data_IF_837682031160
#
_entry.id   IF_837682031160
#
_cell.length_a   1.000
_cell.length_b   1.000
_cell.length_c   1.000
_cell.angle_alpha   90.00
_cell.angle_beta   90.00
_cell.angle_gamma   90.00
#
_symmetry.space_group_name_H-M   'P 1'
#
loop_
_entity.id
_entity.type
_entity.pdbx_description
1 polymer ?
#
# COMPACT_ATOMS: atom_id res chain seq x y z
N UNK A 1 -18.64 -1.72 -21.48
CA UNK A 1 -19.25 -1.11 -20.28
C UNK A 1 -19.27 0.62 -20.65
N UNK A 2 -19.50 0.97 -20.47
CA UNK A 2 -19.65 3.24 -20.10
C UNK A 2 -18.69 3.51 -19.33
N UNK A 3 -18.14 3.99 -19.89
CA UNK A 3 -17.19 5.60 -19.01
C UNK A 3 -17.82 6.00 -17.80
N UNK A 4 -18.97 6.01 -17.75
CA UNK A 4 -19.50 6.45 -16.23
C UNK A 4 -19.64 5.21 -15.39
N UNK A 5 -19.94 4.28 -16.01
CA UNK A 5 -20.14 3.57 -15.11
C UNK A 5 -18.56 2.37 -14.50
N UNK A 6 -17.48 2.93 -15.30
CA UNK A 6 -16.27 2.47 -15.07
C UNK A 6 -15.55 3.28 -14.15
N UNK A 7 -15.96 4.72 -14.27
CA UNK A 7 -15.47 5.71 -12.81
C UNK A 7 -16.14 5.83 -12.07
N UNK A 8 -17.27 5.12 -11.67
CA UNK A 8 -18.24 4.89 -10.48
C UNK A 8 -17.82 3.69 -9.83
N UNK A 9 -17.22 2.59 -10.24
CA UNK A 9 -16.54 1.76 -9.99
C UNK A 9 -15.09 2.04 -9.28
N UNK A 10 -14.43 2.53 -10.07
CA UNK A 10 -13.23 2.59 -9.65
C UNK A 10 -13.33 3.51 -8.51
N UNK A 11 -14.57 4.74 -8.34
CA UNK A 11 -14.35 5.42 -7.15
C UNK A 11 -15.10 4.78 -5.89
N UNK A 12 -15.86 3.62 -6.04
CA UNK A 12 -16.18 2.96 -4.99
C UNK A 12 -14.94 2.14 -4.45
N UNK A 13 -14.19 1.35 -5.16
CA UNK A 13 -13.38 0.92 -4.96
C UNK A 13 -12.49 1.43 -4.48
N UNK A 14 -11.82 2.50 -5.04
CA UNK A 14 -10.84 3.38 -3.97
C UNK A 14 -10.98 3.81 -2.74
N UNK A 15 -12.79 4.35 -2.36
CA UNK A 15 -13.11 4.71 -1.45
C UNK A 15 -12.24 3.76 0.45
N UNK A 16 -13.53 2.56 -0.53
CA UNK A 16 -13.40 0.88 0.08
C UNK A 16 -12.21 0.74 0.61
N UNK A 17 -10.90 0.56 -0.45
CA UNK A 17 -9.59 0.65 -0.07
C UNK A 17 -8.76 1.42 0.66
N UNK A 18 -9.13 3.04 0.26
CA UNK A 18 -8.54 4.19 1.67
C UNK A 18 -9.08 3.95 2.88
N UNK A 19 -10.70 3.67 3.14
CA UNK A 19 -10.66 3.22 4.41
C UNK A 19 -10.25 2.16 4.73
N UNK A 20 -10.59 1.16 4.70
CA UNK A 20 -9.81 -0.03 5.18
C UNK A 20 -8.62 0.14 5.34
N UNK A 21 -8.03 0.64 4.28
CA UNK A 21 -6.15 0.91 4.33
C UNK A 21 -5.97 1.64 5.48
N UNK A 22 -6.68 2.43 5.51
CA UNK A 22 -6.83 3.66 7.05
C UNK A 22 -6.71 3.13 8.52
N UNK A 23 -7.85 2.34 8.31
CA UNK A 23 -8.53 1.26 9.58
C UNK A 23 -7.18 0.48 9.88
N UNK A 24 -6.92 -0.37 9.13
CA UNK A 24 -5.96 -1.41 9.29
C UNK A 24 -4.56 -0.66 9.85
N UNK A 25 -3.97 0.86 8.83
CA UNK A 25 -2.73 0.88 9.42
C UNK A 25 -2.71 1.69 10.41
N UNK A 26 -3.56 2.37 10.86
CA UNK A 26 -3.53 3.39 11.99
C UNK A 26 -4.44 2.83 13.08
N UNK A 27 -5.36 2.03 12.99
CA UNK A 27 -6.08 1.46 14.35
C UNK A 27 -6.28 0.05 14.14
N UNK A 28 -5.20 -0.72 13.70
CA UNK A 28 -5.36 -2.64 13.68
C UNK A 28 -6.04 -2.76 14.45
N UNK A 29 -5.90 -3.04 16.05
CA UNK A 29 -6.20 -3.67 16.99
C UNK A 29 -7.98 -3.29 17.06
N UNK A 30 -8.08 -1.95 17.07
CA UNK A 30 -9.92 -1.43 17.28
C UNK A 30 -10.45 -1.96 16.19
N UNK A 31 -9.85 -2.42 14.64
CA UNK A 31 -10.49 -2.81 13.53
C UNK A 31 -10.78 -4.84 13.77
N UNK A 32 -9.22 -5.05 14.35
CA UNK A 32 -9.95 -6.19 14.60
C UNK A 32 -11.16 -6.65 15.42
N UNK A 33 -10.76 -5.92 16.52
CA UNK A 33 -11.70 -5.74 18.05
C UNK A 33 -13.12 -5.97 17.50
N UNK A 34 -13.48 -4.30 16.14
CA UNK A 34 -14.49 -4.70 16.05
C UNK A 34 -15.03 -4.98 15.15
N UNK A 35 -14.42 -6.36 14.01
CA UNK A 35 -15.55 -7.18 13.25
C UNK A 35 -14.93 -8.57 13.78
N UNK A 36 -14.25 -9.18 15.36
CA UNK A 36 -14.18 -9.72 16.32
C UNK A 36 -13.17 -10.87 14.77
N UNK A 37 -12.79 -10.09 14.94
CA UNK A 37 -11.41 -10.88 14.08
C UNK A 37 -10.41 -11.84 15.03
N UNK A 38 -9.63 -12.63 14.51
CA UNK A 38 -8.51 -13.37 15.93
C UNK A 38 -7.50 -12.02 15.80
N UNK A 39 -7.46 -12.31 17.61
CA UNK A 39 -6.24 -11.44 17.93
C UNK A 39 -5.06 -12.27 17.65
N UNK A 40 -3.83 -11.29 16.56
CA UNK A 40 -2.99 -11.63 16.58
C UNK A 40 -1.58 -11.01 17.57
N UNK A 41 -0.50 -12.28 17.61
CA UNK A 41 0.56 -11.54 18.75
C UNK A 41 0.69 -10.15 18.50
N UNK A 42 1.14 -9.82 17.41
CA UNK A 42 1.76 -8.79 16.42
C UNK A 42 0.57 -7.63 15.56
N UNK A 43 0.63 -6.70 15.63
CA UNK A 43 -0.24 -5.84 13.88
C UNK A 43 0.38 -5.55 12.95
N UNK A 44 1.36 -6.63 12.63
CA UNK A 44 2.67 -6.36 11.64
C UNK A 44 2.02 -6.81 10.27
N UNK A 45 0.97 -8.03 10.57
CA UNK A 45 0.96 -8.32 8.81
C UNK A 45 -0.40 -7.25 8.60
N UNK A 46 -1.42 -6.87 9.71
CA UNK A 46 -2.36 -5.87 9.89
C UNK A 46 -2.30 -4.86 9.41
N UNK A 47 -1.05 -4.18 9.56
CA UNK A 47 -0.78 -2.73 9.10
C UNK A 47 0.06 -2.53 7.65
N UNK A 48 0.88 -4.19 7.39
CA UNK A 48 1.22 -4.26 6.00
C UNK A 48 -0.02 -3.91 5.13
N UNK A 49 -1.07 -4.67 5.30
CA UNK A 49 -2.24 -4.74 4.62
C UNK A 49 -2.83 -3.42 4.29
N UNK A 50 -2.95 -3.13 5.73
CA UNK A 50 -3.62 -1.19 5.93
C UNK A 50 -3.19 -0.73 4.60
N UNK A 51 -1.55 -0.67 4.59
CA UNK A 51 -0.28 0.32 3.74
C UNK A 51 -0.87 0.29 2.56
N UNK A 52 -0.88 -1.75 1.86
CA UNK A 52 -1.33 -1.94 0.80
C UNK A 52 -2.54 -1.56 0.27
N UNK A 53 -3.69 -1.60 0.89
CA UNK A 53 -4.75 -1.37 0.59
C UNK A 53 -5.29 0.16 0.16
N UNK A 54 -4.56 1.26 1.45
CA UNK A 54 -4.35 2.09 1.15
C UNK A 54 -3.65 2.59 0.16
N UNK A 55 -2.45 2.56 -0.60
CA UNK A 55 -2.24 2.62 -1.94
C UNK A 55 -2.46 1.90 -2.98
N UNK A 56 -3.67 0.68 -3.08
CA UNK A 56 -4.00 0.69 -3.88
C UNK A 56 -5.44 1.07 -3.96
N UNK A 57 -5.96 2.06 -3.16
CA UNK A 57 -7.21 3.14 -2.82
C UNK A 57 -6.46 4.39 -3.61
N UNK A 58 -5.41 4.81 -3.34
CA UNK A 58 -4.64 5.87 -4.12
C UNK A 58 -4.55 6.02 -5.03
N UNK A 59 -3.86 4.75 -5.61
CA UNK A 59 -3.50 4.34 -7.21
C UNK A 59 -5.07 4.52 -7.87
N UNK A 60 -6.34 3.55 -7.31
CA UNK A 60 -7.27 3.96 -8.03
C UNK A 60 -8.39 5.22 -8.65
N UNK A 61 -7.61 5.79 -7.30
CA UNK A 61 -7.95 7.39 -7.36
C UNK A 61 -7.20 8.49 -8.84
N UNK A 62 -6.11 7.59 -8.47
CA UNK A 62 -5.18 8.43 -9.33
C UNK A 62 -5.65 8.11 -10.91
N UNK A 63 -5.85 6.62 -11.12
CA UNK A 63 -6.70 6.11 -12.38
C UNK A 63 -8.10 6.47 -12.80
N UNK A 64 -8.81 6.77 -11.92
CA UNK A 64 -9.85 7.67 -11.78
C UNK A 64 -9.63 8.95 -12.85
N UNK A 65 -8.64 9.97 -12.61
CA UNK A 65 -8.28 11.40 -12.80
C UNK A 65 -7.63 11.72 -14.15
N UNK A 66 -7.09 9.87 -14.80
CA UNK A 66 -6.33 10.08 -15.98
C UNK A 66 -7.01 9.52 -16.95
N UNK A 67 -8.00 10.15 -17.94
CA UNK A 67 -8.54 9.99 -19.50
C UNK A 67 -7.71 9.39 -20.06
N UNK A 68 -6.34 10.03 -20.56
CA UNK A 68 -5.95 9.34 -21.94
C UNK A 68 -4.88 9.37 -22.36
N UNK A 69 -4.12 8.59 -20.94
CA UNK A 69 -2.62 7.97 -21.54
C UNK A 69 -2.33 6.98 -20.25
N UNK A 70 -3.35 6.58 -19.43
CA UNK A 70 -2.86 4.65 -18.36
C UNK A 70 -3.63 4.58 -18.18
N UNK A 71 -4.47 3.42 -19.07
CA UNK A 71 -5.15 2.47 -18.39
C UNK A 71 -4.37 1.26 -17.76
N UNK A 72 -5.16 0.69 -16.62
CA UNK A 72 -5.07 0.02 -15.15
C UNK A 72 -4.15 1.19 -13.89
N UNK A 73 -3.86 0.77 -13.23
CA UNK A 73 -3.37 1.19 -11.75
C UNK A 73 -1.58 1.94 -12.13
N UNK A 74 -1.30 1.72 -13.36
CA UNK A 74 -0.06 2.49 -13.70
C UNK A 74 1.27 2.86 -12.98
N UNK A 75 2.02 2.75 -13.79
CA UNK A 75 3.59 3.27 -12.89
C UNK A 75 3.06 4.37 -11.43
N UNK A 76 2.23 5.44 -11.74
CA UNK A 76 2.00 6.11 -10.12
C UNK A 76 1.29 5.27 -9.51
N UNK A 77 0.69 4.79 -9.84
CA UNK A 77 -0.50 3.32 -8.71
C UNK A 77 1.05 2.42 -8.29
N UNK A 78 1.58 2.00 -8.96
CA UNK A 78 3.19 0.87 -8.78
C UNK A 78 3.57 1.50 -7.74
N UNK A 79 4.37 2.83 -7.78
CA UNK A 79 4.97 3.70 -6.85
C UNK A 79 4.14 3.82 -5.59
N UNK A 80 2.81 4.41 -5.54
CA UNK A 80 2.10 4.34 -4.08
C UNK A 80 2.34 3.21 -3.32
N UNK A 81 1.59 2.13 -3.98
CA UNK A 81 1.95 0.72 -3.55
C UNK A 81 3.40 0.59 -2.67
N UNK A 82 3.72 0.51 -3.35
CA UNK A 82 5.53 0.35 -2.88
C UNK A 82 5.90 1.25 -2.14
N UNK A 83 6.14 2.26 -2.21
CA UNK A 83 6.40 2.98 -0.69
C UNK A 83 5.72 3.13 0.41
N UNK A 84 4.57 3.15 0.66
CA UNK A 84 3.40 2.74 1.51
C UNK A 84 3.66 1.53 2.34
N UNK A 85 3.21 0.24 1.09
CA UNK A 85 3.77 -0.97 1.92
C UNK A 85 5.00 -1.62 2.49
N UNK A 86 6.26 -1.20 1.33
CA UNK A 86 7.73 -1.14 2.00
C UNK A 86 8.25 -0.16 3.20
N UNK A 87 7.76 0.83 3.32
CA UNK A 87 7.58 2.06 3.95
C UNK A 87 7.10 1.32 5.53
N UNK A 88 5.97 0.71 5.78
CA UNK A 88 5.54 0.04 6.76
C UNK A 88 6.14 -0.56 7.23
N UNK A 89 6.69 -1.62 6.30
CA UNK A 89 7.83 -2.88 6.92
C UNK A 89 9.07 -2.35 7.60
N UNK A 90 9.31 -0.98 6.56
CA UNK A 90 10.32 -0.12 7.57
C UNK A 90 10.49 0.11 8.98
N UNK A 91 9.43 0.86 8.81
CA UNK A 91 9.11 1.32 10.21
C UNK A 91 9.23 -0.04 11.11
N UNK A 92 8.59 -0.93 10.70
CA UNK A 92 8.48 -1.91 12.14
C UNK A 92 9.67 -2.56 12.17
N UNK A 93 10.59 -2.53 10.93
CA UNK A 93 12.07 -3.33 11.33
C UNK A 93 12.94 -2.18 12.21
N UNK A 94 12.54 -1.30 12.08
CA UNK A 94 13.12 0.23 12.51
C UNK A 94 12.62 0.50 14.16
N UNK A 95 11.36 0.13 14.26
CA UNK A 95 10.91 0.40 15.76
C UNK A 95 10.59 -1.04 16.77
N UNK A 96 10.36 -2.29 16.08
CA UNK A 96 10.35 -3.21 17.19
C UNK A 96 11.05 -4.12 16.71
N UNK A 97 12.00 -4.96 17.69
CA UNK A 97 13.31 -6.21 17.46
C UNK A 97 12.05 -7.52 17.92
N UNK A 98 11.65 -7.60 16.43
CA UNK A 98 11.14 -8.95 16.74
C UNK A 98 11.77 -10.02 16.90
N UNK A 99 10.96 -10.49 17.70
CA UNK A 99 11.58 -12.41 18.39
C UNK A 99 11.62 -13.35 17.32
N UNK A 100 12.49 -13.03 16.46
CA UNK A 100 12.36 -13.48 15.08
C UNK A 100 13.82 -13.80 14.60
N UNK A 101 14.28 -15.36 14.45
CA UNK A 101 15.43 -16.00 13.66
C UNK A 101 16.00 -14.83 12.92
N UNK A 102 17.46 -14.94 12.55
CA UNK A 102 18.23 -13.82 11.74
C UNK A 102 17.86 -14.31 10.47
N UNK A 103 17.31 -15.29 10.05
CA UNK A 103 16.76 -15.61 8.45
C UNK A 103 15.58 -15.04 8.38
N UNK A 104 14.65 -14.29 8.86
CA UNK A 104 13.68 -13.52 9.11
C UNK A 104 14.11 -12.12 8.62
N UNK A 105 14.65 -12.03 9.38
CA UNK A 105 15.24 -10.16 9.15
C UNK A 105 15.61 -9.64 7.81
N UNK A 106 16.71 -11.00 7.77
CA UNK A 106 17.12 -10.80 6.00
C UNK A 106 16.44 -11.24 4.96
N UNK A 107 15.59 -11.35 5.10
CA UNK A 107 14.35 -11.37 3.92
C UNK A 107 13.69 -10.35 4.37
N UNK A 108 13.19 -9.66 5.56
CA UNK A 108 12.84 -8.83 5.67
C UNK A 108 12.97 -7.70 5.35
N UNK A 109 14.25 -7.45 5.07
CA UNK A 109 15.02 -6.44 4.88
C UNK A 109 15.30 -6.30 2.96
N UNK A 110 15.48 -7.64 3.08
CA UNK A 110 15.65 -7.57 1.72
C UNK A 110 14.57 -7.22 0.90
N UNK A 111 13.55 -7.57 1.18
CA UNK A 111 12.16 -7.52 0.81
C UNK A 111 11.96 -5.80 0.92
N UNK A 112 12.56 -5.53 1.71
CA UNK A 112 12.08 -3.93 1.84
C UNK A 112 12.66 -3.15 0.97
N UNK A 113 14.00 -3.49 0.96
CA UNK A 113 15.10 -2.71 -0.07
C UNK A 113 14.52 -2.69 -1.10
N UNK A 114 14.38 -3.84 -1.98
CA UNK A 114 13.87 -4.57 -3.06
C UNK A 114 12.35 -3.75 -3.67
N UNK A 115 11.79 -3.67 -2.94
CA UNK A 115 10.47 -3.04 -2.95
C UNK A 115 10.64 -1.33 -2.86
N UNK A 116 10.67 -0.88 -1.96
CA UNK A 116 11.23 0.79 -1.28
C UNK A 116 12.19 1.06 -2.99
N UNK A 117 13.08 0.29 -3.04
CA UNK A 117 14.29 0.95 -4.23
C UNK A 117 13.45 0.80 -5.24
N UNK A 118 12.96 -0.31 -6.00
CA UNK A 118 12.06 0.04 -7.17
C UNK A 118 10.87 1.15 -6.96
N UNK A 119 10.09 1.33 -5.73
CA UNK A 119 9.40 2.79 -5.65
C UNK A 119 10.25 3.91 -5.75
N UNK A 120 11.55 3.94 -5.29
CA UNK A 120 12.08 5.25 -5.60
C UNK A 120 12.61 5.51 -7.01
N UNK A 121 13.04 4.58 -7.63
CA UNK A 121 13.70 4.31 -9.05
C UNK A 121 12.43 4.66 -9.93
N UNK A 122 11.52 4.46 -9.88
CA UNK A 122 10.19 4.78 -10.59
C UNK A 122 9.78 6.24 -10.28
N UNK A 123 9.74 6.97 -9.09
CA UNK A 123 9.61 8.09 -8.58
C UNK A 123 10.34 8.80 -9.19
N UNK A 124 11.79 8.75 -8.99
CA UNK A 124 12.74 9.29 -9.62
C UNK A 124 13.22 9.53 -11.39
N UNK A 125 12.66 8.44 -11.66
CA UNK A 125 12.32 8.01 -13.35
C UNK A 125 11.18 9.52 -13.78
N UNK A 126 10.25 9.64 -13.30
CA UNK A 126 9.20 10.09 -13.30
C UNK A 126 9.11 11.72 -13.23
N UNK A 127 10.23 11.95 -11.73
CA UNK A 127 10.19 13.38 -11.59
C UNK A 127 11.42 14.14 -12.36
N UNK A 128 12.33 13.21 -13.15
CA UNK A 128 13.25 13.28 -13.74
C UNK A 128 12.67 13.74 -15.75
N UNK A 129 11.47 13.50 -15.67
CA UNK A 129 11.07 13.67 -17.16
C UNK A 129 10.40 14.44 -16.49
N UNK A 130 11.17 16.08 -18.38
CA UNK A 130 10.29 17.38 -18.08
C UNK A 130 8.91 16.81 -18.81
N UNK A 131 8.17 17.64 -18.77
CA UNK A 131 6.70 17.81 -19.31
C UNK A 131 6.54 18.15 -20.42
#
# INVERSE_FOLDING_TARGET
MNERHRKGLLAIDAVINVVLGVCLLVFPGQTIAFFGLPVTGTYFYVTVLGAVLLGIGIALWIERRNEDRWRGLGLAGAIAINILAAGTVLVWLLVDPFNMPARGYVVLWTVTIVVLGTGLVELAAVVRRPR
#
